data_IF_303905788054
#
_entry.id   IF_303905788054
#
_cell.length_a   1.000
_cell.length_b   1.000
_cell.length_c   1.000
_cell.angle_alpha   90.00
_cell.angle_beta   90.00
_cell.angle_gamma   90.00
#
_symmetry.space_group_name_H-M   'P 1'
#
loop_
_entity.id
_entity.type
_entity.pdbx_description
1 polymer ?
#
# COMPACT_ATOMS: atom_id res chain seq x y z
N UNK A 1 -11.97 2.71 -49.38
CA UNK A 1 -12.29 1.25 -48.18
C UNK A 1 -12.56 2.04 -46.96
N UNK A 2 -13.65 2.60 -46.65
CA UNK A 2 -14.31 3.17 -45.25
C UNK A 2 -14.43 2.75 -43.83
N UNK A 3 -14.07 2.51 -42.86
CA UNK A 3 -14.14 2.01 -41.84
C UNK A 3 -15.22 2.79 -41.20
N UNK A 4 -16.12 2.48 -40.32
CA UNK A 4 -16.58 3.39 -39.70
C UNK A 4 -16.54 3.21 -38.05
N UNK A 5 -15.94 3.96 -37.87
CA UNK A 5 -16.29 4.30 -36.09
C UNK A 5 -17.06 5.42 -35.62
N UNK A 6 -18.81 4.64 -35.61
CA UNK A 6 -19.70 5.70 -35.14
C UNK A 6 -19.51 5.47 -33.52
N UNK A 7 -18.69 6.66 -33.06
CA UNK A 7 -18.70 7.00 -31.35
C UNK A 7 -19.91 7.46 -31.40
N UNK A 8 -20.89 6.97 -30.85
CA UNK A 8 -21.98 7.54 -29.96
C UNK A 8 -21.89 8.31 -28.86
N UNK A 9 -22.09 9.43 -29.36
CA UNK A 9 -21.88 10.96 -28.67
C UNK A 9 -22.68 10.68 -27.07
N UNK A 10 -22.17 10.21 -26.55
CA UNK A 10 -22.71 9.82 -25.17
C UNK A 10 -23.30 11.40 -24.75
N UNK A 11 -24.38 11.60 -24.28
CA UNK A 11 -24.88 12.59 -23.35
C UNK A 11 -23.86 13.59 -22.40
N UNK A 12 -23.95 15.02 -22.69
CA UNK A 12 -23.07 16.12 -21.84
C UNK A 12 -23.61 15.31 -20.61
N UNK A 13 -22.35 15.03 -20.27
CA UNK A 13 -22.40 14.74 -18.21
C UNK A 13 -21.75 16.36 -17.88
N UNK A 14 -22.48 16.62 -17.43
CA UNK A 14 -21.66 17.86 -16.43
C UNK A 14 -20.45 18.55 -16.07
N UNK A 15 -19.67 19.34 -16.36
CA UNK A 15 -18.38 19.61 -16.18
C UNK A 15 -18.35 19.72 -14.89
N UNK A 16 -17.69 18.90 -13.89
CA UNK A 16 -17.42 19.21 -12.50
C UNK A 16 -16.75 20.41 -12.38
N UNK A 17 -17.51 21.70 -11.33
CA UNK A 17 -17.48 22.85 -11.36
C UNK A 17 -16.11 23.10 -10.49
N UNK A 18 -15.33 22.10 -9.85
CA UNK A 18 -14.30 21.75 -8.72
C UNK A 18 -13.30 20.57 -8.84
N UNK A 19 -12.36 20.46 -8.59
CA UNK A 19 -12.06 19.03 -8.19
C UNK A 19 -12.39 18.18 -7.82
N UNK A 20 -11.99 16.57 -8.81
CA UNK A 20 -13.29 15.63 -7.92
C UNK A 20 -11.86 15.26 -6.73
N UNK A 21 -12.63 14.66 -5.70
CA UNK A 21 -12.22 13.62 -4.60
C UNK A 21 -11.77 12.85 -4.83
N UNK A 22 -10.54 11.74 -4.86
CA UNK A 22 -10.52 10.42 -4.94
C UNK A 22 -9.56 9.89 -4.10
N UNK A 23 -9.30 8.86 -3.76
CA UNK A 23 -8.70 8.04 -2.99
C UNK A 23 -7.66 6.78 -3.92
N UNK A 24 -6.39 7.16 -2.98
CA UNK A 24 -5.04 6.08 -3.50
C UNK A 24 -4.16 5.64 -2.99
N UNK A 25 -3.00 4.62 -2.72
CA UNK A 25 -2.30 4.50 -1.88
C UNK A 25 -0.76 4.49 -2.55
N UNK A 26 -0.23 5.28 -1.94
CA UNK A 26 1.36 5.35 -1.97
C UNK A 26 2.36 4.93 -1.29
N UNK A 27 3.54 4.55 -1.76
CA UNK A 27 4.78 4.63 -0.72
C UNK A 27 5.15 6.04 0.16
N UNK A 28 5.64 6.46 0.93
CA UNK A 28 5.51 7.59 1.33
C UNK A 28 7.25 7.48 1.15
N UNK A 29 7.81 8.70 0.37
CA UNK A 29 9.31 8.87 0.47
C UNK A 29 9.90 10.23 1.02
N UNK A 30 10.81 10.34 1.21
CA UNK A 30 11.88 11.78 1.41
C UNK A 30 13.30 11.55 0.91
N UNK A 31 13.22 13.03 1.05
CA UNK A 31 14.46 13.15 -0.15
C UNK A 31 15.55 12.90 0.75
N UNK A 32 16.95 12.41 0.19
CA UNK A 32 18.34 12.17 0.63
C UNK A 32 18.73 13.01 1.22
N UNK A 33 18.68 14.39 0.99
CA UNK A 33 18.75 15.79 1.92
C UNK A 33 18.03 15.95 2.82
N UNK A 34 16.83 15.19 3.08
CA UNK A 34 15.62 15.11 4.24
C UNK A 34 14.91 16.33 4.11
N UNK A 35 14.69 17.25 2.96
CA UNK A 35 14.48 18.76 3.06
C UNK A 35 12.94 18.49 2.60
N UNK A 36 12.53 17.62 1.60
CA UNK A 36 11.13 17.33 0.99
C UNK A 36 10.66 15.87 1.32
N UNK A 37 9.66 15.81 1.17
CA UNK A 37 8.36 14.82 1.53
C UNK A 37 8.07 14.62 -0.05
N UNK A 38 7.51 13.25 -0.76
CA UNK A 38 6.56 12.52 -1.65
C UNK A 38 6.12 11.24 -1.45
N UNK A 39 5.87 10.86 -2.46
CA UNK A 39 4.86 9.85 -2.93
C UNK A 39 5.64 9.17 -4.08
N UNK A 40 5.71 7.59 -3.78
CA UNK A 40 5.62 7.14 -5.02
C UNK A 40 4.43 6.20 -5.04
N UNK A 41 3.94 5.76 -6.68
CA UNK A 41 2.50 5.64 -6.50
C UNK A 41 2.68 3.51 -5.82
N UNK A 42 1.57 2.86 -6.53
CA UNK A 42 1.84 1.12 -6.67
C UNK A 42 1.99 0.36 -7.51
N UNK A 43 1.17 0.50 -8.59
CA UNK A 43 1.47 0.16 -10.00
C UNK A 43 2.96 -0.33 -10.39
N UNK A 44 3.20 -1.43 -11.60
CA UNK A 44 4.22 -1.42 -12.19
C UNK A 44 5.18 -0.20 -12.86
N UNK A 45 6.59 -0.68 -12.79
CA UNK A 45 7.37 0.50 -13.57
C UNK A 45 7.96 1.83 -12.83
N UNK A 46 7.61 1.96 -11.82
CA UNK A 46 7.74 3.67 -11.29
C UNK A 46 9.05 3.87 -10.05
N UNK A 47 10.09 4.66 -11.11
CA UNK A 47 11.09 5.25 -10.19
C UNK A 47 11.31 6.76 -9.99
N UNK A 48 9.97 7.51 -10.42
CA UNK A 48 9.22 8.99 -9.89
C UNK A 48 9.12 9.15 -8.88
N UNK A 49 9.23 9.51 -7.82
CA UNK A 49 8.54 10.55 -6.47
C UNK A 49 8.10 11.60 -7.36
N UNK A 50 6.88 11.75 -6.54
CA UNK A 50 6.24 13.32 -7.17
C UNK A 50 5.49 13.46 -5.55
N UNK A 51 5.71 15.00 -5.75
CA UNK A 51 5.27 16.21 -4.57
C UNK A 51 3.75 16.00 -4.23
N UNK A 52 2.92 16.71 -2.83
CA UNK A 52 1.39 16.56 -2.72
C UNK A 52 0.97 17.59 -3.83
N UNK A 53 1.26 18.38 -4.68
CA UNK A 53 0.71 18.63 -5.87
C UNK A 53 2.00 18.68 -6.82
N UNK A 54 1.21 17.84 -7.91
CA UNK A 54 2.21 16.98 -9.33
C UNK A 54 1.24 16.91 -10.04
N UNK A 55 1.93 16.89 -11.35
CA UNK A 55 1.44 16.60 -12.60
C UNK A 55 1.79 15.71 -12.77
N UNK A 56 1.22 14.73 -13.94
CA UNK A 56 0.98 12.90 -14.44
C UNK A 56 2.09 13.45 -15.15
N UNK A 57 3.31 12.61 -15.17
CA UNK A 57 4.62 12.46 -15.85
C UNK A 57 4.22 11.01 -16.20
N UNK A 58 4.14 10.71 -17.29
CA UNK A 58 4.38 9.31 -18.21
C UNK A 58 5.59 8.63 -18.45
N UNK A 59 6.58 7.59 -17.49
CA UNK A 59 8.00 7.67 -17.75
C UNK A 59 8.02 6.18 -18.88
N UNK A 60 7.06 5.42 -19.01
CA UNK A 60 6.96 4.16 -20.22
C UNK A 60 6.27 4.76 -21.32
N UNK A 61 5.93 5.64 -21.56
CA UNK A 61 5.16 6.18 -22.65
C UNK A 61 5.36 8.08 -22.84
N UNK A 62 6.31 8.36 -22.80
CA UNK A 62 6.34 9.86 -22.59
C UNK A 62 5.84 10.61 -24.07
N UNK A 63 5.47 9.80 -24.91
CA UNK A 63 5.04 10.86 -26.28
C UNK A 63 3.55 11.19 -25.95
N UNK A 64 2.23 10.24 -25.03
CA UNK A 64 1.60 10.64 -24.88
C UNK A 64 0.73 12.02 -24.04
N UNK A 65 0.35 12.89 -24.15
CA UNK A 65 -0.75 13.63 -23.19
C UNK A 65 -1.60 13.54 -22.06
N UNK A 66 -1.30 13.47 -21.23
CA UNK A 66 -2.21 12.76 -19.96
C UNK A 66 -3.54 13.97 -19.78
N UNK A 67 -4.89 13.51 -19.49
CA UNK A 67 -4.97 11.77 -19.23
C UNK A 67 -5.00 10.86 -20.85
N UNK A 68 -4.44 9.80 -20.60
CA UNK A 68 -4.67 9.12 -21.76
C UNK A 68 -4.93 7.37 -21.21
N UNK A 69 -5.52 6.99 -21.94
CA UNK A 69 -6.24 5.17 -21.99
C UNK A 69 -4.86 4.61 -21.79
N UNK A 70 -3.96 5.23 -22.03
CA UNK A 70 -2.58 3.84 -22.12
C UNK A 70 -1.19 4.30 -21.59
N UNK A 71 -1.71 5.42 -20.15
CA UNK A 71 -1.03 5.74 -19.23
C UNK A 71 -1.05 4.88 -17.73
N UNK A 72 0.50 4.67 -17.85
CA UNK A 72 1.55 3.57 -16.90
C UNK A 72 1.36 4.66 -15.29
N UNK A 73 1.78 6.34 -15.60
CA UNK A 73 2.01 6.72 -14.43
C UNK A 73 1.70 6.72 -12.97
N UNK A 74 0.78 6.40 -12.32
CA UNK A 74 0.14 6.36 -11.25
C UNK A 74 -0.70 7.24 -10.74
N UNK A 75 -1.16 8.18 -11.86
CA UNK A 75 -1.96 9.32 -11.50
C UNK A 75 -3.74 8.91 -11.91
N UNK A 76 -3.87 7.74 -11.02
CA UNK A 76 -4.90 7.03 -10.93
C UNK A 76 -5.22 7.07 -9.55
N UNK A 77 -7.46 7.27 -9.35
CA UNK A 77 -7.30 6.83 -7.77
C UNK A 77 -9.29 6.38 -7.89
N UNK A 78 -9.15 5.54 -7.21
CA UNK A 78 -10.72 5.33 -6.89
C UNK A 78 -11.61 6.59 -6.19
N UNK A 79 -12.57 5.96 -6.70
CA UNK A 79 -13.73 7.00 -6.10
C UNK A 79 -13.97 7.11 -4.64
N UNK A 80 -14.09 5.42 -4.11
CA UNK A 80 -14.37 5.44 -2.67
C UNK A 80 -13.11 5.48 -2.05
N UNK A 81 -13.42 5.49 -0.63
CA UNK A 81 -12.76 5.47 0.51
C UNK A 81 -11.97 3.89 0.50
N UNK A 82 -13.30 2.93 0.66
CA UNK A 82 -13.01 1.50 0.86
C UNK A 82 -12.60 0.79 -0.39
N UNK A 83 -12.66 1.26 -1.26
CA UNK A 83 -12.26 0.52 -2.79
C UNK A 83 -10.36 0.38 -2.38
N UNK A 84 -9.61 2.06 -1.72
CA UNK A 84 -8.46 2.19 -1.71
C UNK A 84 -7.59 1.14 -0.22
N UNK A 85 -8.80 1.01 0.65
CA UNK A 85 -8.33 0.29 1.67
C UNK A 85 -8.56 -1.06 1.29
N UNK A 86 -9.39 -1.62 0.98
CA UNK A 86 -9.53 -3.16 0.32
C UNK A 86 -8.14 -3.17 -0.62
N UNK A 87 -7.53 -2.34 -1.29
CA UNK A 87 -6.58 -2.64 -2.52
C UNK A 87 -5.19 -2.57 -1.18
N UNK A 88 -5.14 -1.67 -0.29
CA UNK A 88 -4.13 -1.75 0.80
C UNK A 88 -3.99 -3.17 2.02
N UNK A 89 -5.00 -3.96 1.84
CA UNK A 89 -4.87 -5.01 2.48
C UNK A 89 -4.49 -6.33 1.93
N UNK A 90 -3.44 -6.21 0.59
CA UNK A 90 -2.79 -6.63 0.27
C UNK A 90 -1.44 -6.28 0.32
N UNK A 91 -0.84 -7.50 0.73
CA UNK A 91 0.72 -7.81 1.28
C UNK A 91 1.96 -7.03 0.42
N UNK A 92 1.66 -6.98 -0.61
CA UNK A 92 2.28 -6.37 -1.74
C UNK A 92 2.28 -4.88 -1.43
N UNK A 93 1.35 -4.45 -0.50
CA UNK A 93 1.70 -2.68 -0.21
C UNK A 93 0.82 -2.33 1.39
N UNK A 94 1.70 -3.33 2.05
CA UNK A 94 1.61 -3.51 3.61
C UNK A 94 2.24 -2.32 4.07
N UNK A 95 3.05 -1.04 3.24
CA UNK A 95 4.00 -0.18 3.69
C UNK A 95 3.65 0.81 2.66
N UNK A 96 1.93 0.95 2.03
CA UNK A 96 1.83 2.23 1.60
C UNK A 96 0.82 3.38 2.44
N UNK A 97 1.07 4.31 2.37
CA UNK A 97 0.18 5.24 2.36
C UNK A 97 -1.31 5.29 2.20
N UNK A 98 -2.55 5.57 2.60
CA UNK A 98 -3.87 6.49 1.77
C UNK A 98 -3.67 7.77 1.78
N UNK A 99 -4.12 8.47 0.25
CA UNK A 99 -4.19 9.61 0.12
C UNK A 99 -5.31 10.05 -0.13
N UNK A 100 -6.18 10.70 0.23
CA UNK A 100 -6.75 11.78 -0.33
C UNK A 100 -6.11 12.67 -1.19
N UNK A 101 -7.46 12.60 -2.11
CA UNK A 101 -6.34 14.07 -3.22
C UNK A 101 -7.04 14.39 -4.20
N UNK A 102 -7.15 15.88 -4.26
CA UNK A 102 -8.14 16.48 -5.20
C UNK A 102 -7.22 16.76 -6.71
N UNK A 103 -8.15 15.62 -7.67
CA UNK A 103 -7.79 15.44 -9.11
C UNK A 103 -8.44 16.47 -9.96
N UNK A 104 -7.50 17.43 -10.72
CA UNK A 104 -8.05 18.51 -11.31
C UNK A 104 -7.72 18.08 -12.95
N UNK A 105 -7.70 19.28 -13.73
CA UNK A 105 -7.51 18.95 -15.04
C UNK A 105 -7.97 18.08 -16.11
N UNK A 106 -7.84 17.49 -16.76
CA UNK A 106 -8.43 16.63 -17.97
C UNK A 106 -8.50 15.07 -17.00
N UNK A 107 -9.56 14.48 -17.27
CA UNK A 107 -9.62 13.15 -16.52
C UNK A 107 -10.11 12.60 -17.53
N UNK A 108 -10.64 11.14 -17.11
CA UNK A 108 -11.42 10.01 -17.82
C UNK A 108 -11.78 9.00 -16.14
N UNK A 109 -13.24 8.66 -16.59
CA UNK A 109 -13.67 8.29 -15.51
C UNK A 109 -13.96 6.79 -16.34
N UNK A 110 -13.43 5.94 -15.26
CA UNK A 110 -13.95 4.58 -15.34
C UNK A 110 -14.46 3.80 -14.28
N UNK A 111 -15.27 2.69 -14.07
CA UNK A 111 -16.10 2.11 -12.81
C UNK A 111 -15.80 2.64 -11.13
N UNK A 112 -14.38 2.15 -11.09
CA UNK A 112 -13.48 1.88 -9.98
C UNK A 112 -13.64 3.84 -9.57
N UNK A 113 -13.23 4.47 -10.68
CA UNK A 113 -12.44 5.72 -10.39
C UNK A 113 -11.93 6.56 -11.48
N UNK A 114 -11.01 7.15 -11.34
CA UNK A 114 -10.51 8.43 -12.52
C UNK A 114 -9.22 8.06 -12.64
N UNK A 115 -8.45 8.93 -13.99
CA UNK A 115 -7.43 9.00 -14.51
C UNK A 115 -7.47 10.35 -14.32
N UNK A 116 -6.20 11.36 -13.75
CA UNK A 116 -6.59 12.44 -14.23
C UNK A 116 -5.12 13.12 -14.45
N UNK A 117 -4.86 14.26 -15.04
CA UNK A 117 -3.77 14.99 -15.25
C UNK A 117 -2.83 15.91 -14.15
N UNK A 118 -3.91 16.36 -13.22
CA UNK A 118 -3.06 16.80 -11.68
C UNK A 118 -3.89 16.29 -10.13
N UNK A 119 -2.89 16.28 -9.24
CA UNK A 119 -3.35 16.07 -7.94
C UNK A 119 -3.34 17.21 -7.15
N UNK A 120 -3.68 17.58 -6.30
CA UNK A 120 -3.65 18.04 -4.71
C UNK A 120 -3.12 17.03 -3.87
N UNK A 121 -2.57 16.49 -2.93
CA UNK A 121 -2.75 15.50 -1.78
C UNK A 121 -3.64 16.45 -0.64
N UNK A 122 -4.86 16.11 -0.10
CA UNK A 122 -5.86 16.86 0.87
C UNK A 122 -5.28 16.12 2.06
N UNK A 123 -5.19 15.02 2.12
CA UNK A 123 -4.66 14.41 3.64
C UNK A 123 -3.89 13.12 3.08
N UNK A 124 -3.18 12.80 4.36
CA UNK A 124 -2.42 11.37 4.21
C UNK A 124 -3.00 10.31 5.58
N UNK A 125 -3.48 9.26 5.21
CA UNK A 125 -3.71 8.58 6.17
C UNK A 125 -2.69 6.95 6.47
N UNK A 126 -1.61 7.45 7.81
CA UNK A 126 -1.13 5.89 7.69
C UNK A 126 -1.58 4.66 7.88
N UNK A 127 -1.41 3.60 7.53
CA UNK A 127 -1.42 2.72 7.91
C UNK A 127 -0.69 1.88 8.93
N UNK A 128 -1.40 0.41 9.53
CA UNK A 128 -0.70 0.19 10.79
C UNK A 128 0.70 -0.06 10.17
N UNK A 129 1.18 -0.67 11.14
CA UNK A 129 2.87 -0.92 11.87
C UNK A 129 2.87 -2.37 10.87
N UNK A 130 3.95 -2.84 10.20
CA UNK A 130 4.42 -4.36 10.08
C UNK A 130 3.35 -6.09 11.04
N UNK A 131 3.96 -5.14 12.10
CA UNK A 131 3.40 -5.86 13.38
C UNK A 131 2.00 -5.62 13.99
N UNK A 132 0.71 -5.29 12.76
CA UNK A 132 -0.58 -4.24 12.93
C UNK A 132 -1.01 -3.41 13.98
N UNK A 133 0.13 -2.70 14.72
CA UNK A 133 -0.07 -1.93 15.96
C UNK A 133 -0.21 -0.61 15.09
N UNK A 134 -1.26 0.31 15.25
CA UNK A 134 -1.47 1.50 14.83
C UNK A 134 0.23 2.20 14.92
N UNK A 135 0.17 2.98 13.57
CA UNK A 135 1.52 3.75 13.26
C UNK A 135 1.55 4.99 13.64
N UNK A 136 2.87 5.47 14.54
CA UNK A 136 2.68 6.96 15.12
C UNK A 136 3.68 7.55 14.73
N UNK A 137 4.68 6.59 13.59
CA UNK A 137 5.99 7.36 13.03
C UNK A 137 6.23 6.45 11.48
N UNK A 138 7.34 7.30 10.67
CA UNK A 138 7.65 6.89 9.61
C UNK A 138 8.96 6.58 9.63
N UNK A 139 9.66 5.44 9.42
CA UNK A 139 10.78 5.06 9.59
C UNK A 139 11.70 4.57 8.44
N UNK A 140 12.73 4.85 8.32
CA UNK A 140 13.74 4.19 7.09
C UNK A 140 13.23 3.11 6.81
N UNK A 141 12.89 2.76 5.36
CA UNK A 141 12.10 1.37 5.09
C UNK A 141 13.17 0.28 4.53
N UNK A 142 14.23 1.31 3.95
CA UNK A 142 15.51 0.36 3.39
C UNK A 142 15.27 1.25 2.29
N UNK A 143 15.15 0.03 0.89
CA UNK A 143 15.36 0.81 -1.02
C UNK A 143 14.31 1.37 -1.05
N UNK A 144 14.83 2.35 -1.98
CA UNK A 144 14.36 4.07 -2.13
C UNK A 144 14.22 3.67 -4.15
N UNK A 145 14.47 5.02 -4.25
CA UNK A 145 14.84 5.35 -5.76
C UNK A 145 15.72 6.33 -5.89
N UNK A 146 16.77 6.65 -6.79
CA UNK A 146 17.73 7.53 -6.99
C UNK A 146 17.82 9.15 -6.05
N UNK A 147 17.97 9.28 -4.89
CA UNK A 147 17.91 10.55 -4.36
C UNK A 147 16.80 10.63 -3.68
N UNK A 148 16.19 9.39 -3.42
CA UNK A 148 14.88 9.85 -2.32
C UNK A 148 14.72 8.05 -1.58
N UNK A 149 14.46 7.99 -0.20
CA UNK A 149 14.42 7.06 0.87
C UNK A 149 13.09 7.06 1.20
N UNK A 150 12.66 5.30 0.82
CA UNK A 150 11.15 4.93 1.14
C UNK A 150 10.92 4.94 3.17
N UNK A 151 10.29 5.30 2.84
CA UNK A 151 9.73 5.53 4.91
C UNK A 151 8.33 4.06 4.70
N UNK A 152 8.47 3.45 5.80
CA UNK A 152 7.80 2.69 6.52
C UNK A 152 6.55 3.42 7.71
N UNK A 153 5.78 3.22 7.73
CA UNK A 153 4.65 3.01 8.65
C UNK A 153 5.19 2.28 9.86
N UNK A 154 5.49 2.81 10.75
CA UNK A 154 5.99 1.50 12.31
C UNK A 154 5.13 2.71 13.39
N UNK A 155 4.75 1.60 14.17
CA UNK A 155 4.57 1.95 15.89
C UNK A 155 5.92 2.01 16.39
N UNK A 156 5.93 2.94 17.88
CA UNK A 156 6.53 3.59 18.67
C UNK A 156 7.62 2.29 19.18
N UNK A 157 6.90 0.86 19.25
CA UNK A 157 7.35 0.02 19.76
C UNK A 157 8.39 -0.81 18.94
N UNK A 158 7.66 -0.87 17.33
CA UNK A 158 9.11 -1.55 16.25
C UNK A 158 10.00 -0.18 15.76
N UNK A 159 9.76 1.24 16.03
CA UNK A 159 10.62 2.01 15.93
C UNK A 159 11.68 1.75 16.38
N UNK A 160 11.35 1.71 17.49
CA UNK A 160 12.85 0.99 19.01
C UNK A 160 13.41 2.68 18.86
N UNK A 161 15.29 2.91 19.06
CA UNK A 161 15.51 3.52 18.75
C UNK A 161 16.09 4.43 17.44
N UNK A 162 15.48 3.89 16.42
CA UNK A 162 15.81 4.27 14.99
C UNK A 162 15.00 5.57 14.67
N UNK A 163 15.75 6.77 14.21
CA UNK A 163 15.58 7.73 13.53
C UNK A 163 14.46 7.70 12.81
N UNK A 164 13.38 8.61 13.22
CA UNK A 164 11.76 8.39 12.53
C UNK A 164 11.64 10.22 12.58
N UNK A 165 10.46 9.83 11.50
CA UNK A 165 10.21 10.89 10.88
C UNK A 165 8.49 11.34 11.26
N UNK A 166 7.99 12.14 12.23
CA UNK A 166 6.63 12.17 12.66
C UNK A 166 6.03 12.53 11.82
N UNK A 167 4.55 12.23 12.14
CA UNK A 167 3.42 12.89 10.61
C UNK A 167 3.47 13.94 10.42
N UNK A 168 3.94 14.86 11.46
CA UNK A 168 3.58 16.39 11.30
C UNK A 168 4.75 16.88 10.77
N UNK A 169 6.03 16.37 11.25
CA UNK A 169 7.18 16.74 9.86
C UNK A 169 6.74 16.12 8.64
N UNK A 170 6.51 15.28 8.27
CA UNK A 170 6.22 14.33 7.21
C UNK A 170 5.24 15.42 6.54
N UNK A 171 3.94 15.57 6.97
CA UNK A 171 3.37 16.92 6.42
C UNK A 171 3.77 17.91 6.58
N UNK A 172 4.76 18.79 6.68
CA UNK A 172 5.62 20.03 6.75
C UNK A 172 6.11 19.99 5.20
N UNK A 173 6.93 18.47 5.23
CA UNK A 173 7.73 18.12 4.43
C UNK A 173 6.96 18.04 2.95
N UNK A 174 5.93 17.69 3.25
CA UNK A 174 4.92 17.44 1.86
C UNK A 174 4.16 18.67 1.58
N UNK A 175 4.93 19.76 2.21
CA UNK A 175 3.82 21.37 1.87
C UNK A 175 2.31 21.34 2.82
N UNK A 176 2.76 21.23 3.82
CA UNK A 176 1.97 21.58 5.17
C UNK A 176 0.43 20.14 4.72
N UNK A 177 0.46 19.13 4.24
CA UNK A 177 -0.49 18.21 3.94
C UNK A 177 -1.01 17.48 5.41
N UNK A 178 -1.84 17.32 5.81
CA UNK A 178 -2.55 17.10 7.07
C UNK A 178 -2.29 15.24 7.22
N UNK A 179 -1.32 14.43 7.80
CA UNK A 179 -0.94 13.30 8.10
C UNK A 179 -1.96 12.92 9.32
N UNK A 180 -2.76 11.72 9.23
CA UNK A 180 -3.16 11.04 10.36
C UNK A 180 -2.63 9.59 10.55
N UNK A 181 -3.28 9.10 11.89
CA UNK A 181 -2.91 7.45 11.80
C UNK A 181 -4.39 7.34 11.03
N UNK A 182 -4.38 5.92 10.51
CA UNK A 182 -5.84 5.10 10.03
C UNK A 182 -6.76 5.04 11.34
N UNK A 183 -7.74 5.13 11.53
CA UNK A 183 -8.95 5.12 12.52
C UNK A 183 -8.44 3.25 13.08
N UNK A 184 -8.77 3.51 14.07
CA UNK A 184 -8.95 1.73 14.67
C UNK A 184 -9.49 0.93 14.04
N UNK A 185 -9.32 -0.27 13.34
CA UNK A 185 -10.94 -0.99 13.30
C UNK A 185 -11.47 -1.02 14.19
N UNK A 186 -12.87 -0.86 14.16
CA UNK A 186 -14.28 -0.79 15.49
C UNK A 186 -13.81 -1.87 16.32
N UNK A 187 -14.41 -1.52 17.56
CA UNK A 187 -13.59 -2.52 18.69
C UNK A 187 -14.08 -3.86 18.31
N UNK A 188 -14.85 -4.21 17.40
CA UNK A 188 -14.91 -5.46 17.08
C UNK A 188 -13.88 -6.37 16.79
N UNK A 189 -12.18 -5.69 17.02
CA UNK A 189 -11.47 -6.57 17.82
C UNK A 189 -10.47 -6.21 18.64
N UNK A 190 -11.22 -6.56 20.34
CA UNK A 190 -10.28 -6.65 21.11
C UNK A 190 -8.87 -6.86 21.27
N UNK A 191 -8.03 -6.24 21.99
CA UNK A 191 -6.75 -7.39 22.25
C UNK A 191 -7.36 -8.64 22.84
N UNK A 192 -6.67 -9.76 22.53
CA UNK A 192 -6.53 -10.93 23.71
C UNK A 192 -6.44 -10.85 25.18
N UNK A 193 -7.38 -10.36 25.75
CA UNK A 193 -6.92 -10.33 27.28
C UNK A 193 -6.62 -11.35 27.68
N UNK A 194 -5.00 -11.78 28.29
CA UNK A 194 -4.55 -12.83 28.27
C UNK A 194 -3.19 -13.88 27.97
N UNK A 195 -2.55 -12.79 26.96
CA UNK A 195 -1.26 -13.42 26.86
C UNK A 195 -0.24 -13.34 27.52
N UNK A 196 -0.52 -13.23 28.72
CA UNK A 196 0.05 -12.98 29.85
C UNK A 196 -0.26 -13.92 31.03
N UNK A 197 -1.44 -14.71 30.88
CA UNK A 197 -1.20 -15.92 31.82
C UNK A 197 -0.38 -16.33 31.86
N UNK A 198 0.54 -16.73 32.27
CA UNK A 198 1.58 -17.80 32.26
C UNK A 198 1.08 -19.04 31.97
N UNK A 199 1.74 -19.36 30.44
CA UNK A 199 1.40 -20.50 29.98
C UNK A 199 1.83 -21.71 31.12
N UNK A 200 0.29 -22.66 31.30
CA UNK A 200 1.15 -23.40 32.49
C UNK A 200 1.31 -24.83 31.70
N UNK A 201 3.07 -25.54 32.32
CA UNK A 201 3.87 -26.10 31.52
C UNK A 201 3.11 -27.17 31.85
N UNK A 202 1.93 -27.68 32.01
CA UNK A 202 0.80 -28.89 32.49
C UNK A 202 0.34 -28.53 31.02
N UNK A 203 0.25 -27.78 30.24
CA UNK A 203 -1.03 -27.67 28.66
C UNK A 203 0.41 -27.35 27.41
N UNK A 204 1.64 -26.97 27.71
CA UNK A 204 2.45 -27.35 27.20
C UNK A 204 3.24 -28.10 26.40
N UNK A 205 3.13 -28.91 27.38
CA UNK A 205 3.86 -30.81 27.06
C UNK A 205 2.71 -31.85 26.39
N UNK A 206 1.50 -31.77 26.65
CA UNK A 206 0.46 -32.60 25.61
C UNK A 206 0.57 -31.68 24.04
N UNK A 207 0.61 -30.27 23.88
CA UNK A 207 0.42 -30.08 22.52
C UNK A 207 1.66 -30.30 21.90
N UNK A 208 3.13 -29.90 22.24
CA UNK A 208 4.45 -30.33 22.06
C UNK A 208 4.44 -31.63 21.56
N UNK A 209 3.66 -32.78 22.52
CA UNK A 209 3.64 -34.05 22.22
C UNK A 209 3.03 -34.92 21.22
N UNK A 210 1.49 -33.82 21.05
CA UNK A 210 0.87 -34.07 19.92
C UNK A 210 1.61 -33.56 18.42
N UNK A 211 2.43 -32.56 18.93
CA UNK A 211 2.92 -31.77 17.21
C UNK A 211 4.30 -32.99 17.32
N UNK A 212 4.83 -33.80 18.18
CA UNK A 212 5.82 -34.25 17.64
C UNK A 212 5.37 -36.04 17.79
N UNK A 213 4.17 -36.41 17.86
CA UNK A 213 3.85 -37.41 17.31
C UNK A 213 3.71 -37.20 15.92
N UNK A 214 2.49 -36.39 15.17
CA UNK A 214 2.13 -35.86 13.90
C UNK A 214 3.52 -35.60 12.99
N UNK A 215 4.79 -35.32 13.36
CA UNK A 215 6.17 -35.30 13.22
C UNK A 215 6.76 -36.78 12.86
N UNK A 216 6.79 -37.37 13.97
CA UNK A 216 7.10 -38.55 13.63
C UNK A 216 5.69 -39.79 12.34
N UNK A 217 4.66 -39.27 12.16
CA UNK A 217 3.73 -40.35 12.04
C UNK A 217 3.97 -39.88 9.90
N UNK A 218 4.27 -38.76 10.07
CA UNK A 218 4.36 -37.70 8.58
C UNK A 218 6.56 -38.19 8.10
N UNK A 219 7.31 -38.34 9.32
CA UNK A 219 8.62 -39.07 8.60
C UNK A 219 8.49 -40.53 8.72
N UNK A 220 7.37 -41.58 9.07
CA UNK A 220 7.08 -43.24 9.02
C UNK A 220 7.17 -43.08 7.17
N UNK A 221 5.42 -42.48 7.15
CA UNK A 221 5.29 -42.18 5.67
C UNK A 221 6.17 -41.98 4.80
N UNK A 222 7.33 -40.75 4.94
CA UNK A 222 8.18 -40.71 3.99
C UNK A 222 9.30 -42.07 3.87
N UNK A 223 9.47 -42.57 5.49
CA UNK A 223 10.84 -43.53 5.27
C UNK A 223 9.71 -45.03 4.10
N UNK A 224 8.66 -45.51 4.47
CA UNK A 224 7.88 -45.85 4.15
C UNK A 224 7.82 -46.50 2.47
N UNK A 225 7.80 -44.58 1.64
CA UNK A 225 7.84 -44.25 0.65
C UNK A 225 9.29 -44.51 -0.11
N UNK A 226 10.13 -44.18 0.90
CA UNK A 226 11.58 -44.35 0.28
C UNK A 226 11.30 -45.99 0.22
N UNK A 227 11.26 -46.92 0.71
CA UNK A 227 11.09 -48.44 0.70
C UNK A 227 10.70 -48.87 -0.14
N UNK A 228 9.76 -48.23 -0.84
CA UNK A 228 8.76 -48.59 -1.38
C UNK A 228 9.19 -48.55 -3.24
N UNK A 229 10.01 -47.13 -3.38
CA UNK A 229 10.76 -46.82 -3.90
C UNK A 229 11.85 -47.27 -4.29
N UNK A 230 12.84 -47.51 -3.32
CA UNK A 230 14.19 -48.49 -3.62
C UNK A 230 13.41 -49.77 -4.15
N UNK A 231 12.92 -50.46 -3.27
CA UNK A 231 12.25 -52.03 -3.87
C UNK A 231 11.60 -52.01 -5.17
N UNK A 232 10.98 -50.95 -6.03
CA UNK A 232 10.67 -51.08 -7.48
C UNK A 232 11.98 -50.51 -8.36
N UNK A 233 13.26 -49.88 -8.12
CA UNK A 233 14.36 -50.27 -8.65
C UNK A 233 15.29 -51.30 -8.61
N UNK A 234 14.92 -51.90 -7.64
CA UNK A 234 15.76 -53.57 -8.25
C UNK A 234 14.86 -54.16 -8.89
#
# INVERSE_FOLDING_TARGET
MSRPSSWSIGRHRPRPEGPLTGYKIAYPMISADSRRGGFNGVALGRSQVYGAVADAVCIQSPRHRCPSSWCDCGFYCFHALSDARDLACDPQYQHCVLLEIAASGRFVRYELGLRYARQTVRSVRLGRCGCGRPATALADGGPGVVGWRRLHPVCGLCAGPRPVVTPEAFGVLCGNVPVRAEEALDDTLAPLAGVGAEVDDATIVPLLSAEVALLQARLDQVQSRLEQLTHRSD
#
